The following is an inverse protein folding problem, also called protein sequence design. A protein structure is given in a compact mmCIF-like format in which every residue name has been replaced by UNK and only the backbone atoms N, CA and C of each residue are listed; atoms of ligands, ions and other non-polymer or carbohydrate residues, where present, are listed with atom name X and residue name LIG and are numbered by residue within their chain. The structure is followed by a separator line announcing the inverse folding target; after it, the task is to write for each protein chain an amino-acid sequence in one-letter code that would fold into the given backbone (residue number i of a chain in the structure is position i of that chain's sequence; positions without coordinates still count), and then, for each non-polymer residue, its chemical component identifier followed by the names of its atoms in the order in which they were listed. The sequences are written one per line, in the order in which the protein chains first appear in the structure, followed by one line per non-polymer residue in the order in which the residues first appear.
data_IF_630253237489
#
_entry.id   IF_630253237489
#
_cell.length_a   1.000
_cell.length_b   1.000
_cell.length_c   1.000
_cell.angle_alpha   90.00
_cell.angle_beta   90.00
_cell.angle_gamma   90.00
#
_symmetry.space_group_name_H-M   'P 1'
#
loop_
_entity.id
_entity.type
_entity.pdbx_description
1 polymer ?
#
# COMPACT_ATOMS: atom_id res chain seq x y z
N UNK A 1 -2.58 -5.42 4.23
CA UNK A 1 -1.64 -6.94 3.93
C UNK A 1 -1.35 -7.93 3.29
N UNK A 2 -0.19 -8.84 2.80
CA UNK A 2 -0.11 -9.68 1.97
C UNK A 2 1.17 -10.44 2.47
N UNK A 3 0.45 -12.03 2.44
CA UNK A 3 1.61 -13.12 2.88
C UNK A 3 0.89 -14.08 1.92
N UNK A 4 2.74 -15.31 1.67
CA UNK A 4 2.53 -15.90 0.63
C UNK A 4 4.04 -16.30 0.32
N UNK A 5 3.98 -17.42 -0.37
CA UNK A 5 5.63 -17.68 -1.00
C UNK A 5 6.44 -17.24 -2.07
N UNK A 6 5.39 -16.48 -2.88
CA UNK A 6 5.77 -15.54 -4.02
C UNK A 6 6.38 -13.99 -3.12
N UNK A 7 6.40 -13.70 -1.82
CA UNK A 7 6.89 -12.66 -1.30
C UNK A 7 8.41 -12.70 -1.51
N UNK A 8 8.89 -11.56 -1.72
CA UNK A 8 10.19 -11.34 -1.98
C UNK A 8 10.59 -10.97 0.19
N UNK A 9 11.84 -11.50 0.00
CA UNK A 9 12.77 -11.68 0.99
C UNK A 9 13.35 -10.39 2.05
N UNK A 10 12.77 -9.12 0.92
CA UNK A 10 13.27 -8.18 1.66
C UNK A 10 13.95 -6.96 0.24
N UNK A 11 14.35 -5.90 0.75
CA UNK A 11 15.18 -4.94 -0.60
C UNK A 11 16.75 -5.47 -0.35
N UNK A 12 17.22 -5.55 -1.27
CA UNK A 12 18.65 -5.73 -1.97
C UNK A 12 19.45 -4.24 -0.83
N UNK A 13 20.64 -4.53 -0.15
CA UNK A 13 20.83 -3.36 0.81
C UNK A 13 20.66 -2.38 1.57
N UNK A 14 19.34 -2.66 2.19
CA UNK A 14 18.15 -2.06 2.95
C UNK A 14 17.40 -2.94 3.94
N UNK A 15 18.50 -3.39 5.22
CA UNK A 15 17.81 -3.98 5.96
C UNK A 15 16.53 -3.39 6.88
N UNK A 16 17.00 -2.41 7.45
CA UNK A 16 16.57 -1.38 8.17
C UNK A 16 15.09 -1.77 7.63
N UNK A 17 14.84 -0.82 6.22
CA UNK A 17 13.46 -0.19 5.24
C UNK A 17 12.64 -2.14 5.04
N UNK A 18 13.83 -2.82 5.18
CA UNK A 18 12.76 -4.29 4.74
C UNK A 18 12.44 -5.05 5.83
N UNK A 19 13.02 -4.63 7.37
CA UNK A 19 12.44 -4.99 8.44
C UNK A 19 11.41 -4.91 8.76
N UNK A 20 10.87 -3.19 8.25
CA UNK A 20 9.76 -2.32 8.54
C UNK A 20 8.76 -3.24 7.54
N UNK A 21 9.14 -3.30 6.46
CA UNK A 21 8.18 -3.18 5.31
C UNK A 21 7.60 -5.24 5.55
N UNK A 22 8.66 -5.62 5.49
CA UNK A 22 8.38 -7.22 5.47
C UNK A 22 8.14 -7.86 6.61
N UNK A 23 7.91 -8.45 7.63
CA UNK A 23 7.61 -8.53 9.29
C UNK A 23 6.53 -9.66 9.33
N UNK A 24 7.28 -10.49 9.75
CA UNK A 24 6.35 -11.29 10.17
C UNK A 24 5.78 -12.30 9.24
N UNK A 25 6.38 -12.26 8.07
CA UNK A 25 6.35 -12.98 6.67
C UNK A 25 5.05 -12.38 5.77
N UNK A 26 4.69 -10.63 6.41
CA UNK A 26 3.53 -10.55 5.73
C UNK A 26 4.26 -9.11 5.02
N UNK A 27 4.08 -8.65 4.14
CA UNK A 27 4.10 -7.56 3.12
C UNK A 27 3.34 -6.34 3.50
N UNK A 28 3.46 -5.47 4.31
CA UNK A 28 2.79 -4.38 3.87
C UNK A 28 3.11 -3.08 2.52
N UNK A 29 2.00 -3.29 1.58
CA UNK A 29 2.28 -2.99 0.67
C UNK A 29 1.80 -1.55 0.46
N UNK A 30 1.74 -0.59 1.76
CA UNK A 30 1.53 0.52 1.29
C UNK A 30 0.31 1.11 0.09
N UNK A 31 -0.31 0.06 -0.18
CA UNK A 31 -1.93 0.16 -1.08
C UNK A 31 -2.81 0.08 0.01
N UNK A 32 -3.91 1.16 -0.25
CA UNK A 32 -5.45 1.33 0.61
C UNK A 32 -6.34 0.18 -0.15
N UNK A 33 -7.07 -0.29 0.11
CA UNK A 33 -8.21 -1.20 -0.42
C UNK A 33 -9.32 -1.96 0.83
N UNK A 34 -10.07 -2.42 0.49
CA UNK A 34 -10.75 -3.19 1.11
C UNK A 34 -11.28 -4.66 0.35
N UNK A 35 -12.26 -5.57 1.02
CA UNK A 35 -12.76 -6.35 0.62
C UNK A 35 -14.19 -6.87 0.60
N UNK A 36 -14.53 -6.81 -0.47
CA UNK A 36 -15.92 -6.90 -1.03
C UNK A 36 -16.40 -8.28 -1.72
N UNK A 37 -17.14 -8.87 -0.64
CA UNK A 37 -17.78 -10.48 -1.18
C UNK A 37 -16.46 -11.19 -1.64
N UNK A 38 -14.82 -11.18 -0.84
CA UNK A 38 -13.70 -11.85 -0.98
C UNK A 38 -12.92 -11.52 -1.99
N UNK A 39 -13.21 -10.76 -2.44
CA UNK A 39 -12.16 -9.53 -3.66
C UNK A 39 -11.86 -8.67 -3.47
N UNK A 40 -10.30 -8.42 -3.32
CA UNK A 40 -9.99 -7.26 -2.75
C UNK A 40 -10.44 -5.81 -3.96
N UNK A 41 -10.62 -4.76 -3.50
CA UNK A 41 -10.84 -3.03 -4.14
C UNK A 41 -9.85 -2.75 -3.63
N UNK A 42 -9.08 -2.06 -4.98
CA UNK A 42 -7.87 -1.30 -4.28
C UNK A 42 -8.37 0.04 -4.81
N UNK A 43 -8.02 1.32 -3.54
CA UNK A 43 -8.93 3.10 -3.64
C UNK A 43 -7.62 3.49 -3.57
N UNK A 44 -6.25 3.35 -3.58
CA UNK A 44 -5.67 4.57 -3.89
C UNK A 44 -4.11 3.51 -2.77
N UNK A 45 -3.20 4.66 -2.43
CA UNK A 45 -1.77 4.17 -1.80
C UNK A 45 -1.85 5.05 -0.08
N UNK A 46 -1.34 4.71 0.76
CA UNK A 46 -1.08 5.26 1.66
C UNK A 46 -0.25 6.70 1.68
N UNK A 47 0.91 6.18 1.11
CA UNK A 47 2.00 7.35 0.60
C UNK A 47 0.98 9.00 -0.29
N UNK A 48 0.17 8.20 -1.09
CA UNK A 48 -0.31 9.49 -2.26
C UNK A 48 -1.97 9.82 -1.73
N UNK A 49 -1.36 9.89 -0.30
CA UNK A 49 -3.26 10.47 0.40
C UNK A 49 -2.32 11.88 0.71
N UNK A 50 -3.42 13.05 0.18
CA UNK A 50 -3.03 14.40 0.33
C UNK A 50 -4.36 14.56 1.57
N UNK A 51 -4.41 14.98 2.63
CA UNK A 51 -5.33 15.75 3.38
C UNK A 51 -5.24 17.09 3.47
N UNK A 52 -5.89 17.67 3.00
CA UNK A 52 -6.07 18.93 2.60
C UNK A 52 -7.69 19.19 3.13
N UNK A 53 -7.65 20.62 4.49
CA UNK A 53 -8.72 20.89 4.88
C UNK A 53 -10.21 20.06 5.17
N UNK A 54 -9.45 18.96 5.69
CA UNK A 54 -10.20 18.38 6.37
C UNK A 54 -11.09 16.52 5.18
N UNK A 55 -10.61 17.09 4.10
CA UNK A 55 -10.64 16.24 2.98
C UNK A 55 -9.66 15.37 2.58
N UNK A 56 -9.86 13.59 1.96
CA UNK A 56 -8.84 13.02 1.96
C UNK A 56 -8.38 13.29 0.02
N UNK A 57 -7.57 13.77 -0.38
CA UNK A 57 -7.24 13.36 -1.51
C UNK A 57 -5.93 12.18 -2.09
N UNK A 58 -7.21 11.53 -3.08
CA UNK A 58 -5.73 10.08 -3.68
C UNK A 58 -5.92 10.85 -5.15
N UNK A 59 -3.64 10.61 -5.14
CA UNK A 59 -3.33 11.22 -6.42
C UNK A 59 -3.87 10.59 -7.75
N UNK A 60 -4.38 9.35 -7.61
CA UNK A 60 -4.70 8.87 -8.66
C UNK A 60 -6.32 9.22 -9.60
N UNK A 61 -7.14 9.80 -8.47
CA UNK A 61 -8.11 10.57 -8.93
C UNK A 61 -7.75 12.11 -8.76
N UNK A 62 -7.22 12.76 -9.03
CA UNK A 62 -6.64 14.50 -9.37
C UNK A 62 -5.69 14.19 -10.72
N UNK A 63 -4.92 13.03 -10.98
CA UNK A 63 -4.29 12.48 -12.31
C UNK A 63 -5.54 12.39 -13.47
N UNK A 64 -6.56 11.96 -13.59
CA UNK A 64 -7.72 11.39 -14.24
C UNK A 64 -8.57 12.27 -14.29
N UNK A 65 -8.37 13.68 -14.18
CA UNK A 65 -9.14 15.03 -14.32
C UNK A 65 -8.37 16.14 -15.24
N UNK A 66 -7.20 15.88 -15.40
CA UNK A 66 -6.34 16.66 -16.48
C UNK A 66 -6.19 16.60 -17.72
#
# INVERSE_FOLDING_TARGET
MVRGPQLARGYHGLPGVSAETFADGWLRTGDLGFLRDGRLCVTGRHKDVLFLNGRTFHAPDMEGVA
#
